data_IF_268859791318
#
_entry.id   IF_268859791318
#
_cell.length_a   1.000
_cell.length_b   1.000
_cell.length_c   1.000
_cell.angle_alpha   90.00
_cell.angle_beta   90.00
_cell.angle_gamma   90.00
#
_symmetry.space_group_name_H-M   'P 1'
#
loop_
_entity.id
_entity.type
_entity.pdbx_description
1 polymer ?
#
# COMPACT_ATOMS: atom_id res chain seq x y z
N UNK A 1 6.09 17.88 -9.35
CA UNK A 1 5.70 16.86 -10.59
C UNK A 1 5.63 18.01 -11.61
N UNK A 2 6.42 17.93 -12.71
CA UNK A 2 6.36 18.65 -13.68
C UNK A 2 5.21 17.64 -14.82
N UNK A 3 5.12 16.44 -14.90
CA UNK A 3 4.81 16.19 -15.96
C UNK A 3 2.81 15.92 -15.63
N UNK A 4 2.78 16.71 -16.63
CA UNK A 4 0.93 16.67 -16.52
C UNK A 4 -0.01 15.20 -16.46
N UNK A 5 0.89 14.23 -16.92
CA UNK A 5 0.31 13.12 -17.51
C UNK A 5 0.16 12.19 -16.34
N UNK A 6 1.47 12.28 -15.17
CA UNK A 6 1.46 11.33 -14.47
C UNK A 6 0.56 12.56 -13.17
N UNK A 7 0.31 13.37 -13.18
CA UNK A 7 -0.47 14.30 -12.14
C UNK A 7 -1.78 13.70 -12.32
N UNK A 8 -2.32 13.77 -13.98
CA UNK A 8 -3.84 13.60 -13.68
C UNK A 8 -4.17 12.20 -13.56
N UNK A 9 -3.12 10.96 -13.76
CA UNK A 9 -3.44 9.71 -13.70
C UNK A 9 -3.43 9.79 -11.97
N UNK A 10 -2.58 10.52 -10.94
CA UNK A 10 -2.54 10.35 -9.54
C UNK A 10 -4.10 10.60 -9.39
N UNK A 11 -4.15 12.21 -9.48
CA UNK A 11 -5.77 12.80 -9.20
C UNK A 11 -6.79 11.57 -9.35
N UNK A 12 -7.06 10.81 -10.77
CA UNK A 12 -7.82 9.95 -11.16
C UNK A 12 -7.69 8.95 -10.21
N UNK A 13 -7.32 8.38 -9.54
CA UNK A 13 -7.31 7.23 -8.74
C UNK A 13 -7.46 7.74 -7.42
N UNK A 14 -6.79 8.96 -7.04
CA UNK A 14 -6.68 9.07 -5.81
C UNK A 14 -8.70 9.64 -5.71
N UNK A 15 -8.90 10.69 -6.37
CA UNK A 15 -10.26 10.93 -6.55
C UNK A 15 -11.55 9.76 -6.19
N UNK A 16 -11.13 8.40 -7.41
CA UNK A 16 -12.27 7.45 -6.49
C UNK A 16 -11.84 6.81 -5.26
N UNK A 17 -10.59 6.80 -4.85
CA UNK A 17 -10.56 6.11 -3.38
C UNK A 17 -10.47 6.95 -2.17
N UNK A 18 -10.79 8.36 -2.34
CA UNK A 18 -10.80 9.57 -1.25
C UNK A 18 -11.67 8.82 -0.11
N UNK A 19 -13.19 8.40 -0.70
CA UNK A 19 -14.45 8.02 0.12
C UNK A 19 -13.81 6.97 1.26
N UNK A 20 -12.47 6.19 0.95
CA UNK A 20 -12.01 5.35 2.27
C UNK A 20 -11.85 6.23 3.44
N UNK A 21 -11.72 7.33 3.66
CA UNK A 21 -11.64 8.58 4.82
C UNK A 21 -12.95 8.57 5.63
N UNK A 22 -13.82 8.33 4.98
CA UNK A 22 -15.51 9.19 5.57
C UNK A 22 -16.22 6.95 5.69
N UNK A 23 -15.54 6.09 5.26
CA UNK A 23 -16.55 4.96 5.40
C UNK A 23 -16.17 3.83 7.01
N UNK A 24 -15.78 5.04 7.80
CA UNK A 24 -15.51 4.55 9.31
C UNK A 24 -15.24 3.33 9.54
N UNK A 25 -13.82 3.11 8.79
CA UNK A 25 -12.56 2.24 8.70
C UNK A 25 -11.85 2.30 10.01
N UNK A 26 -11.27 1.31 10.74
CA UNK A 26 -10.78 1.37 11.93
C UNK A 26 -9.73 1.94 11.40
N UNK A 27 -8.96 2.74 12.80
CA UNK A 27 -7.56 3.69 12.61
C UNK A 27 -6.88 2.88 13.69
N UNK A 28 -6.00 2.94 13.21
CA UNK A 28 -4.71 2.11 14.08
C UNK A 28 -3.43 2.91 14.24
N UNK A 29 -2.60 2.85 14.42
CA UNK A 29 -0.77 3.97 14.70
C UNK A 29 -0.55 2.69 13.48
N UNK A 30 0.23 3.02 12.21
CA UNK A 30 0.49 2.30 11.08
C UNK A 30 2.28 2.89 11.24
N UNK A 31 2.56 2.02 10.22
CA UNK A 31 4.11 2.17 10.06
C UNK A 31 4.22 3.21 9.06
N UNK A 32 3.25 3.09 8.18
CA UNK A 32 2.91 4.17 7.02
C UNK A 32 4.66 3.58 5.53
N UNK A 33 5.41 2.82 5.67
CA UNK A 33 6.13 2.15 5.07
C UNK A 33 7.24 0.92 5.26
N UNK A 34 6.13 0.06 5.52
CA UNK A 34 6.35 -1.37 6.09
C UNK A 34 6.72 -1.98 4.49
N UNK A 35 7.87 -2.43 4.19
CA UNK A 35 8.32 -3.30 3.04
C UNK A 35 9.66 -4.01 3.62
N UNK A 36 10.55 -4.88 2.41
CA UNK A 36 11.36 -5.79 3.01
C UNK A 36 13.13 -5.10 3.69
N UNK A 37 12.92 -4.43 3.04
CA UNK A 37 14.54 -2.97 3.41
C UNK A 37 13.82 -2.65 4.77
N UNK A 38 12.77 -2.54 5.29
CA UNK A 38 12.52 -2.33 7.01
C UNK A 38 12.33 -3.23 7.86
N UNK A 39 12.35 -4.55 7.65
CA UNK A 39 12.58 -5.46 8.32
C UNK A 39 13.58 -6.44 8.45
N UNK A 40 14.03 -7.06 9.44
CA UNK A 40 15.13 -8.22 9.48
C UNK A 40 14.66 -9.48 9.54
N UNK A 41 14.55 -10.28 8.97
CA UNK A 41 14.23 -11.81 9.06
C UNK A 41 15.42 -12.86 9.18
N UNK A 42 15.15 -13.80 9.97
CA UNK A 42 16.07 -15.02 10.51
C UNK A 42 15.33 -15.92 10.72
N UNK A 43 15.48 -16.89 10.00
CA UNK A 43 15.04 -18.42 9.87
C UNK A 43 13.69 -18.39 9.45
N UNK A 44 13.27 -17.81 8.79
CA UNK A 44 11.80 -17.44 8.20
C UNK A 44 11.00 -16.86 8.78
N UNK A 45 11.25 -15.94 10.11
CA UNK A 45 10.76 -15.15 10.97
C UNK A 45 11.24 -13.70 11.00
N UNK A 46 10.53 -12.44 11.11
CA UNK A 46 10.97 -11.18 11.32
C UNK A 46 11.17 -11.29 12.72
N UNK A 47 12.48 -10.63 12.98
CA UNK A 47 12.90 -10.51 14.24
C UNK A 47 13.25 -8.94 14.38
N UNK A 48 12.87 -7.86 13.50
CA UNK A 48 12.83 -6.73 14.40
C UNK A 48 12.43 -5.97 12.76
N UNK A 49 11.77 -4.69 13.26
CA UNK A 49 11.11 -3.76 11.93
C UNK A 49 11.54 -2.41 12.83
N UNK A 50 12.07 -1.48 11.58
CA UNK A 50 12.45 -0.54 11.96
C UNK A 50 12.46 0.72 10.45
N UNK A 51 12.90 1.88 10.78
CA UNK A 51 12.35 2.84 10.44
C UNK A 51 10.90 3.53 10.47
N UNK A 52 10.87 3.69 11.49
CA UNK A 52 9.28 4.31 12.46
C UNK A 52 9.24 5.23 12.11
N UNK A 53 9.75 6.40 11.25
CA UNK A 53 9.88 7.80 11.31
C UNK A 53 8.36 8.76 10.30
N UNK A 54 7.90 7.47 9.45
CA UNK A 54 6.50 7.62 8.80
C UNK A 54 5.15 7.20 9.93
N UNK A 55 5.76 6.76 10.72
CA UNK A 55 4.70 6.63 11.88
C UNK A 55 3.15 7.12 12.07
N UNK A 56 2.29 7.12 11.27
CA UNK A 56 1.30 7.96 11.85
C UNK A 56 -0.36 6.91 11.98
N UNK A 57 -1.02 8.08 12.88
CA UNK A 57 -2.51 7.30 12.95
C UNK A 57 -3.48 7.64 12.31
N UNK A 58 -3.77 6.42 11.20
CA UNK A 58 -4.77 6.75 10.13
C UNK A 58 -5.15 5.25 9.73
N UNK A 59 -6.09 4.90 8.67
CA UNK A 59 -6.97 3.95 8.74
C UNK A 59 -5.58 2.35 8.66
N UNK A 60 -5.51 1.54 9.29
CA UNK A 60 -4.88 0.53 9.53
C UNK A 60 -4.75 -0.07 8.37
N UNK A 61 -5.89 -0.35 7.11
CA UNK A 61 -5.44 -1.34 5.88
C UNK A 61 -4.57 -0.52 5.04
N UNK A 62 -4.06 0.78 4.88
CA UNK A 62 -3.02 1.35 4.09
C UNK A 62 -1.86 1.04 4.80
N UNK A 63 -1.24 -0.05 5.69
CA UNK A 63 -0.29 -0.75 6.02
C UNK A 63 0.02 -1.38 4.81
N UNK A 64 -1.16 -2.49 4.87
CA UNK A 64 -1.50 -3.69 3.96
C UNK A 64 -1.20 -3.59 2.51
N UNK A 65 -2.00 -2.08 2.57
CA UNK A 65 -1.47 -1.40 0.88
C UNK A 65 -0.42 -1.12 0.35
N UNK A 66 -0.01 -0.23 1.28
CA UNK A 66 1.60 -0.02 1.18
C UNK A 66 2.35 -1.22 1.00
N UNK A 67 2.32 -2.08 2.01
CA UNK A 67 3.29 -3.42 1.76
C UNK A 67 3.50 -4.44 0.58
N UNK A 68 1.63 -3.86 -0.03
CA UNK A 68 1.50 -4.85 -1.73
C UNK A 68 1.97 -3.90 -2.62
N UNK A 69 2.25 -2.77 -2.39
CA UNK A 69 2.69 -2.26 -3.64
C UNK A 69 4.58 -2.88 -4.11
N UNK A 70 5.02 -3.37 -2.75
CA UNK A 70 6.14 -3.69 -3.01
C UNK A 70 6.42 -4.94 -3.84
N UNK A 71 5.60 -5.83 -3.08
CA UNK A 71 5.40 -6.99 -3.13
C UNK A 71 4.95 -7.61 -4.31
N UNK A 72 3.83 -6.43 -5.28
CA UNK A 72 3.14 -6.52 -6.54
C UNK A 72 4.54 -6.44 -7.18
N UNK A 73 5.19 -5.39 -7.15
CA UNK A 73 6.76 -4.90 -8.57
C UNK A 73 7.65 -6.21 -7.89
N UNK A 74 7.92 -6.52 -6.66
CA UNK A 74 8.80 -8.03 -6.75
C UNK A 74 8.35 -9.19 -7.60
N UNK A 75 7.15 -9.60 -6.67
CA UNK A 75 6.08 -11.06 -7.40
C UNK A 75 5.40 -11.16 -8.98
N UNK A 76 5.82 -10.74 -9.68
CA UNK A 76 5.61 -10.22 -11.23
C UNK A 76 4.78 -11.12 -11.41
N UNK A 77 4.95 -12.46 -10.98
CA UNK A 77 3.91 -13.57 -11.72
C UNK A 77 2.76 -13.73 -10.25
N UNK A 78 2.73 -12.71 -9.31
CA UNK A 78 1.26 -12.73 -7.95
C UNK A 78 0.70 -11.65 -9.00
N UNK A 79 -0.88 -12.06 -8.79
CA UNK A 79 -1.75 -10.67 -9.08
C UNK A 79 -1.38 -9.89 -7.77
N UNK A 80 -2.19 -8.35 -7.65
CA UNK A 80 -2.58 -7.87 -6.65
C UNK A 80 -3.04 -8.07 -5.70
N UNK A 81 -4.33 -8.67 -6.57
CA UNK A 81 -5.68 -9.15 -5.27
C UNK A 81 -5.29 -11.12 -4.73
N UNK A 82 -3.88 -11.83 -5.41
CA UNK A 82 -3.61 -12.37 -4.42
C UNK A 82 -2.44 -12.24 -3.24
N UNK A 83 -1.66 -10.98 -3.63
CA UNK A 83 -0.72 -10.50 -2.88
C UNK A 83 -1.92 -10.15 -1.08
N UNK A 84 -2.84 -9.04 -1.45
CA UNK A 84 -3.84 -8.55 -0.45
C UNK A 84 -4.36 -9.62 0.13
N UNK A 85 -4.95 -11.12 -0.70
CA UNK A 85 -5.00 -12.01 0.28
C UNK A 85 -4.27 -12.36 1.07
N UNK A 86 -2.77 -12.84 0.47
CA UNK A 86 -1.57 -13.15 1.40
C UNK A 86 -1.75 -12.52 2.52
N UNK A 87 -1.76 -11.40 2.21
CA UNK A 87 -1.22 -10.17 3.48
C UNK A 87 -2.47 -10.24 4.73
N UNK A 88 -3.72 -10.32 3.76
CA UNK A 88 -4.86 -10.44 4.59
C UNK A 88 -4.79 -11.30 5.68
N UNK A 89 -4.54 -12.84 4.74
CA UNK A 89 -4.63 -13.85 6.04
C UNK A 89 -3.63 -13.97 6.86
N UNK A 90 -2.28 -13.09 7.00
CA UNK A 90 -1.24 -13.06 7.90
C UNK A 90 -1.98 -12.09 8.70
N UNK A 91 -2.61 -10.88 8.43
CA UNK A 91 -2.79 -9.90 9.45
C UNK A 91 -4.09 -10.67 10.14
N UNK A 92 -4.82 -11.11 9.66
CA UNK A 92 -6.10 -11.60 10.73
C UNK A 92 -5.72 -12.55 11.63
N UNK A 93 -4.33 -13.28 11.45
CA UNK A 93 -3.80 -14.58 12.63
C UNK A 93 -3.64 -13.39 13.83
N UNK A 94 -3.32 -11.96 13.27
CA UNK A 94 -3.06 -11.50 14.63
C UNK A 94 -4.48 -10.59 15.26
N UNK A 95 -5.21 -10.16 14.20
CA UNK A 95 -5.79 -8.83 14.43
C UNK A 95 -6.63 -9.28 13.33
N UNK A 96 -7.62 -9.72 13.21
CA UNK A 96 -8.92 -10.31 12.00
C UNK A 96 -9.55 -8.59 11.67
N UNK A 97 -9.10 -8.75 10.65
CA UNK A 97 -10.01 -7.40 9.38
C UNK A 97 -11.13 -7.51 10.02
N UNK A 98 -12.08 -6.46 9.67
CA UNK A 98 -13.65 -6.16 9.73
C UNK A 98 -13.97 -6.87 7.89
N UNK A 99 -15.43 -6.74 7.68
CA UNK A 99 -15.50 -7.31 6.34
C UNK A 99 -15.44 -6.32 5.82
N UNK A 100 -15.69 -4.71 5.94
CA UNK A 100 -15.67 -3.71 5.93
C UNK A 100 -14.09 -3.17 5.09
N UNK A 101 -13.12 -3.85 5.82
CA UNK A 101 -11.75 -3.53 5.63
C UNK A 101 -11.41 -4.69 4.54
N UNK A 102 -11.45 -5.59 4.81
CA UNK A 102 -11.70 -6.33 3.72
C UNK A 102 -12.30 -5.83 2.22
N UNK A 103 -13.29 -6.18 2.34
CA UNK A 103 -13.97 -5.10 0.76
C UNK A 103 -12.71 -3.92 0.64
N UNK A 104 -12.35 -2.99 1.35
CA UNK A 104 -12.02 -1.80 0.92
C UNK A 104 -10.15 -2.09 1.08
N UNK A 105 -9.44 -2.92 1.03
CA UNK A 105 -8.29 -3.96 0.92
C UNK A 105 -7.86 -3.24 -0.93
N UNK A 106 -8.75 -3.72 -1.68
CA UNK A 106 -8.19 -2.70 -3.44
C UNK A 106 -7.99 -1.28 -3.15
N UNK A 107 -8.85 -0.63 -2.61
CA UNK A 107 -8.66 0.61 -2.89
C UNK A 107 -7.60 1.44 -1.71
N UNK A 108 -7.50 0.72 -0.42
CA UNK A 108 -6.68 1.14 0.02
C UNK A 108 -5.30 0.58 -0.46
N UNK A 109 -4.96 -0.35 -1.34
CA UNK A 109 -3.30 -0.19 -2.49
C UNK A 109 -3.92 0.53 -3.09
N UNK A 110 -4.56 1.25 -3.92
CA UNK A 110 -4.82 2.02 -4.45
C UNK A 110 -4.55 3.77 -3.85
N UNK A 111 -5.13 4.15 -2.81
CA UNK A 111 -4.44 5.48 -2.18
C UNK A 111 -3.10 5.17 -1.49
N UNK A 112 -2.83 4.03 -0.98
CA UNK A 112 -0.95 4.00 -0.59
C UNK A 112 -0.44 4.21 -2.04
N UNK A 113 -0.77 3.47 -2.93
CA UNK A 113 -0.07 3.54 -4.46
C UNK A 113 -0.06 5.19 -5.02
N UNK A 114 -0.81 6.00 -4.32
CA UNK A 114 -0.96 7.43 -5.29
C UNK A 114 0.03 8.40 -4.28
N UNK A 115 0.28 8.28 -3.00
CA UNK A 115 1.01 8.73 -2.30
C UNK A 115 2.11 8.31 -2.55
N UNK A 116 2.79 7.26 -2.54
CA UNK A 116 4.15 6.25 -2.44
C UNK A 116 4.84 6.57 -4.28
N UNK A 117 3.98 6.77 -5.21
CA UNK A 117 4.32 6.96 -6.71
C UNK A 117 4.38 8.24 -6.54
N UNK A 118 3.85 9.46 -6.49
CA UNK A 118 3.80 10.72 -5.98
C UNK A 118 5.26 11.49 -5.61
N UNK A 119 5.44 10.43 -4.53
CA UNK A 119 6.79 10.75 -3.82
C UNK A 119 8.19 9.64 -4.64
N UNK A 120 7.88 9.08 -5.26
CA UNK A 120 9.01 8.48 -6.16
C UNK A 120 9.38 8.96 -7.30
N UNK A 121 8.06 9.46 -8.04
CA UNK A 121 8.38 10.48 -9.24
C UNK A 121 9.37 11.58 -8.97
N UNK A 122 8.90 12.60 -7.65
CA UNK A 122 9.15 13.53 -7.63
C UNK A 122 11.02 13.26 -7.18
N UNK A 123 11.26 12.06 -6.55
CA UNK A 123 12.75 11.98 -6.24
C UNK A 123 13.43 11.14 -7.53
N UNK A 124 12.80 11.04 -8.21
CA UNK A 124 13.76 10.39 -9.42
C UNK A 124 13.74 8.57 -9.14
N UNK A 125 12.73 8.34 -8.87
CA UNK A 125 12.22 7.03 -8.99
C UNK A 125 10.75 6.69 -10.28
N UNK A 126 10.72 7.07 -11.12
CA UNK A 126 9.72 7.50 -12.11
C UNK A 126 9.47 6.35 -12.59
N UNK A 127 10.62 5.22 -12.98
CA UNK A 127 10.00 3.41 -13.41
C UNK A 127 9.02 2.83 -12.49
N UNK A 128 9.58 2.97 -10.93
CA UNK A 128 9.04 2.34 -9.97
C UNK A 128 7.33 3.15 -9.66
N UNK A 129 7.10 4.17 -9.81
CA UNK A 129 5.92 4.98 -9.80
C UNK A 129 4.85 4.71 -11.01
N UNK A 130 5.71 4.73 -12.21
CA UNK A 130 5.02 3.98 -13.62
C UNK A 130 4.59 2.81 -13.14
N UNK A 131 5.41 1.94 -12.95
CA UNK A 131 4.94 0.16 -12.56
C UNK A 131 3.97 0.39 -11.43
N UNK A 132 3.68 0.71 -10.48
CA UNK A 132 3.28 0.98 -9.10
C UNK A 132 1.78 0.95 -9.80
N UNK A 133 1.71 2.49 -10.75
CA UNK A 133 0.01 2.89 -11.15
C UNK A 133 -0.07 2.16 -12.17
N UNK A 134 0.81 1.43 -12.65
CA UNK A 134 -0.48 0.46 -13.83
C UNK A 134 -0.89 -1.03 -13.12
N UNK A 135 -0.16 -1.18 -11.66
CA UNK A 135 -1.18 -2.08 -10.78
C UNK A 135 -2.30 -1.65 -10.40
N UNK A 136 -2.06 0.03 -9.72
CA UNK A 136 -3.70 0.54 -9.06
C UNK A 136 -4.64 0.87 -10.10
N UNK A 137 -4.45 1.26 -11.59
CA UNK A 137 -4.91 1.29 -12.20
C UNK A 137 -5.95 0.00 -12.84
N UNK A 138 -5.19 -1.17 -12.57
CA UNK A 138 -5.73 -2.41 -12.97
C UNK A 138 -6.65 -3.50 -12.18
N UNK A 139 -7.00 -2.85 -11.38
CA UNK A 139 -8.25 -2.65 -10.20
C UNK A 139 -9.22 -2.04 -10.12
#
# INVERSE_FOLDING_TARGET
MDDPTMRLRLQQVRDDVLHLYDAGLPVANIHGDLWASNVFAENGRITAVFDLETTEKTLRVLDIGRTAIDLALEMKRTSVPDILEMLRDGYDEVDALTDKERDALPDAFRLATVACSAWSYNNGFQDYALDAMQHAESL
#
